data_IF_636507068677
#
_entry.id   IF_636507068677
#
_cell.length_a   1.000
_cell.length_b   1.000
_cell.length_c   1.000
_cell.angle_alpha   90.00
_cell.angle_beta   90.00
_cell.angle_gamma   90.00
#
_symmetry.space_group_name_H-M   'P 1'
#
loop_
_entity.id
_entity.type
_entity.pdbx_description
1 polymer ?
#
# COMPACT_ATOMS: atom_id res chain seq x y z
N UNK A 1 8.73 -13.01 45.15
CA UNK A 1 7.09 -11.91 44.75
C UNK A 1 7.89 -11.06 43.63
N UNK A 2 7.49 -11.49 42.88
CA UNK A 2 7.71 -10.80 41.01
C UNK A 2 6.92 -9.43 41.57
N UNK A 3 6.81 -8.22 41.68
CA UNK A 3 6.09 -6.99 42.03
C UNK A 3 5.87 -6.68 40.96
N UNK A 4 4.32 -6.24 40.62
CA UNK A 4 3.03 -5.98 39.92
C UNK A 4 3.69 -4.85 39.16
N UNK A 5 4.71 -4.16 39.37
CA UNK A 5 5.22 -3.21 38.42
C UNK A 5 6.33 -3.54 37.36
N UNK A 6 6.91 -4.52 37.83
CA UNK A 6 7.94 -5.29 37.01
C UNK A 6 7.06 -6.08 35.98
N UNK A 7 6.02 -6.38 36.35
CA UNK A 7 5.35 -7.37 34.98
C UNK A 7 4.73 -6.06 34.15
N UNK A 8 4.44 -5.31 34.35
CA UNK A 8 3.67 -3.91 33.19
C UNK A 8 4.67 -3.12 32.74
N UNK A 9 6.47 -2.91 33.32
CA UNK A 9 7.42 -2.66 32.45
C UNK A 9 7.86 -3.78 31.45
N UNK A 10 7.64 -4.61 31.49
CA UNK A 10 8.13 -5.67 30.79
C UNK A 10 7.08 -6.14 29.51
N UNK A 11 5.82 -5.88 29.98
CA UNK A 11 4.58 -5.92 28.99
C UNK A 11 4.95 -4.42 27.91
N UNK A 12 4.84 -3.13 28.86
CA UNK A 12 5.08 -2.08 27.75
C UNK A 12 6.24 -1.98 26.84
N UNK A 13 7.04 -3.14 27.34
CA UNK A 13 8.45 -3.18 26.43
C UNK A 13 8.07 -3.99 24.99
N UNK A 14 7.17 -4.99 25.33
CA UNK A 14 6.89 -5.61 24.26
C UNK A 14 5.99 -5.40 23.58
N UNK A 15 4.93 -4.38 23.65
CA UNK A 15 4.06 -3.47 23.01
C UNK A 15 4.37 -2.82 21.89
N UNK A 16 5.30 -1.98 22.26
CA UNK A 16 6.45 -0.96 22.13
C UNK A 16 7.08 -1.65 20.59
N UNK A 17 7.76 -2.86 20.74
CA UNK A 17 8.65 -3.76 19.80
C UNK A 17 7.00 -4.05 18.69
N UNK A 18 6.44 -4.68 19.54
CA UNK A 18 5.37 -5.36 18.15
C UNK A 18 4.31 -4.12 17.82
N UNK A 19 4.27 -2.78 17.96
CA UNK A 19 3.78 -1.68 17.52
C UNK A 19 5.28 -1.00 16.56
N UNK A 20 6.71 -1.19 16.73
CA UNK A 20 7.45 -1.39 15.56
C UNK A 20 7.35 -1.75 14.37
N UNK A 21 7.45 -3.32 14.25
CA UNK A 21 7.50 -4.38 13.98
C UNK A 21 6.06 -3.86 12.41
N UNK A 22 4.62 -3.94 13.07
CA UNK A 22 3.46 -2.98 12.15
C UNK A 22 3.89 -2.23 11.58
N UNK A 23 3.79 -0.80 12.52
CA UNK A 23 4.32 0.29 11.91
C UNK A 23 5.33 0.38 10.43
N UNK A 24 6.71 -0.82 10.75
CA UNK A 24 7.56 -0.69 9.75
C UNK A 24 7.29 -1.34 7.99
N UNK A 25 6.80 -2.68 8.56
CA UNK A 25 6.54 -3.99 7.48
C UNK A 25 4.52 -3.76 7.48
N UNK A 26 4.40 -3.32 8.27
CA UNK A 26 2.59 -3.67 8.33
C UNK A 26 2.02 -5.09 8.40
N UNK A 27 0.71 -5.26 8.55
CA UNK A 27 0.06 -6.79 8.81
C UNK A 27 -0.89 -6.25 8.06
N UNK A 28 -0.51 -8.04 6.91
CA UNK A 28 -1.75 -7.92 6.50
C UNK A 28 -2.62 -9.47 6.81
N UNK A 29 -4.59 -9.44 7.02
CA UNK A 29 -5.06 -10.10 7.63
C UNK A 29 -6.00 -10.45 6.83
N UNK A 30 -5.94 -11.84 6.91
CA UNK A 30 -7.19 -12.74 5.96
C UNK A 30 -8.31 -13.26 6.81
N UNK A 31 -9.46 -12.84 6.58
CA UNK A 31 -10.51 -13.50 7.65
C UNK A 31 -11.69 -13.71 6.70
N UNK A 32 -12.12 -14.93 6.56
CA UNK A 32 -13.87 -15.27 6.08
C UNK A 32 -14.98 -15.32 7.34
N UNK A 33 -16.27 -15.13 6.93
CA UNK A 33 -17.25 -14.91 7.78
C UNK A 33 -18.54 -14.99 7.12
N UNK A 34 -19.22 -16.41 7.96
CA UNK A 34 -20.59 -16.38 7.40
C UNK A 34 -21.77 -16.39 8.21
N UNK A 35 -22.21 -15.65 7.95
CA UNK A 35 -24.10 -15.79 8.84
C UNK A 35 -25.13 -16.27 8.25
N UNK A 36 -25.30 -17.18 9.47
CA UNK A 36 -26.41 -17.98 8.88
C UNK A 36 -27.33 -17.85 9.85
N UNK A 37 -28.70 -18.02 9.25
CA UNK A 37 -30.14 -18.39 9.82
C UNK A 37 -30.57 -19.47 9.89
N UNK A 38 -31.33 -19.63 10.78
CA UNK A 38 -32.28 -21.19 10.84
C UNK A 38 -31.56 -22.22 10.03
N UNK A 39 -30.22 -22.17 10.25
CA UNK A 39 -29.75 -23.38 9.61
C UNK A 39 -29.24 -23.27 7.76
N UNK A 40 -29.55 -21.93 7.23
CA UNK A 40 -28.91 -21.59 6.20
C UNK A 40 -28.29 -20.33 6.19
N UNK A 41 -27.21 -20.47 5.09
CA UNK A 41 -25.95 -19.86 5.22
C UNK A 41 -26.66 -18.53 4.42
N UNK A 42 -26.38 -16.74 4.76
CA UNK A 42 -27.46 -16.18 4.30
C UNK A 42 -26.37 -14.86 3.42
N UNK A 43 -25.15 -14.94 4.20
CA UNK A 43 -24.04 -13.78 3.80
C UNK A 43 -23.15 -14.41 3.86
N UNK A 44 -21.99 -14.60 3.26
CA UNK A 44 -20.30 -14.86 2.77
C UNK A 44 -19.69 -13.48 3.14
N UNK A 45 -18.92 -13.11 3.71
CA UNK A 45 -17.68 -11.90 3.59
C UNK A 45 -16.06 -12.42 3.56
N UNK A 46 -15.44 -11.87 2.78
CA UNK A 46 -13.67 -12.29 2.24
C UNK A 46 -13.41 -11.28 2.93
N UNK A 47 -12.88 -10.97 4.01
CA UNK A 47 -12.32 -9.71 4.72
C UNK A 47 -10.84 -9.45 4.76
N UNK A 48 -10.12 -8.66 3.82
CA UNK A 48 -8.53 -8.54 3.82
C UNK A 48 -8.63 -7.22 4.28
N UNK A 49 -7.91 -6.98 5.33
CA UNK A 49 -7.51 -5.99 5.80
C UNK A 49 -5.78 -5.65 5.97
N UNK A 50 -5.26 -4.67 5.68
CA UNK A 50 -3.87 -4.09 5.69
C UNK A 50 -3.97 -3.08 6.61
N UNK A 51 -2.60 -3.56 7.88
CA UNK A 51 -2.61 -2.24 8.54
C UNK A 51 -1.67 -1.97 8.65
N UNK A 52 -0.77 -0.46 8.68
CA UNK A 52 0.62 -0.47 7.92
C UNK A 52 0.54 1.30 8.06
N UNK A 53 2.27 1.68 8.32
CA UNK A 53 2.07 3.46 8.60
C UNK A 53 1.29 4.58 7.40
N UNK A 54 0.85 5.25 7.68
CA UNK A 54 0.45 5.84 6.96
C UNK A 54 1.00 6.58 5.49
N UNK A 55 2.41 6.70 6.23
CA UNK A 55 3.84 7.02 5.12
C UNK A 55 3.72 6.22 3.96
N UNK A 56 3.87 4.61 4.50
CA UNK A 56 4.29 3.35 3.00
C UNK A 56 2.71 3.19 2.57
N UNK A 57 1.14 3.61 3.52
CA UNK A 57 0.42 3.18 2.18
C UNK A 57 0.14 4.99 1.28
N UNK A 58 0.41 5.88 1.78
CA UNK A 58 0.20 6.81 0.66
C UNK A 58 2.00 6.89 -0.54
N UNK A 59 2.73 5.85 -0.12
CA UNK A 59 3.89 5.81 -1.04
C UNK A 59 3.39 4.55 -1.86
N UNK A 60 2.94 3.60 -1.42
CA UNK A 60 2.44 2.52 -2.05
C UNK A 60 1.13 2.67 -3.00
N UNK A 61 0.38 3.78 -2.96
CA UNK A 61 -0.35 4.91 -3.67
C UNK A 61 -0.50 5.44 -4.90
N UNK A 62 0.89 5.88 -4.81
CA UNK A 62 2.03 6.87 -5.50
C UNK A 62 2.92 5.76 -6.75
N UNK A 63 3.15 5.22 -6.05
CA UNK A 63 3.85 3.81 -7.04
C UNK A 63 2.79 3.49 -8.05
N UNK A 64 1.38 3.44 -7.37
CA UNK A 64 0.46 2.73 -8.58
C UNK A 64 0.12 3.90 -9.63
N UNK A 65 0.78 5.06 -10.15
CA UNK A 65 0.56 5.44 -10.92
C UNK A 65 0.72 5.25 -12.52
N UNK A 66 -0.09 4.70 -12.89
CA UNK A 66 -0.32 4.20 -14.58
C UNK A 66 1.11 4.70 -15.05
N UNK A 67 1.60 3.86 -15.65
CA UNK A 67 3.01 4.62 -16.66
C UNK A 67 1.52 4.32 -18.04
N UNK A 68 1.15 5.82 -18.41
CA UNK A 68 0.63 5.97 -18.98
C UNK A 68 0.84 6.33 -20.73
N UNK A 69 0.14 5.76 -21.37
CA UNK A 69 0.65 5.29 -22.73
C UNK A 69 0.74 6.86 -23.52
N UNK A 70 0.02 7.98 -22.87
CA UNK A 70 -0.29 9.22 -23.66
C UNK A 70 0.92 9.99 -23.21
N UNK A 71 1.95 9.49 -21.82
CA UNK A 71 3.10 10.47 -22.35
C UNK A 71 4.14 10.13 -22.98
N UNK A 72 3.92 8.65 -23.32
CA UNK A 72 4.65 7.97 -24.31
C UNK A 72 4.51 8.55 -25.71
N UNK A 73 3.73 8.93 -26.11
CA UNK A 73 2.94 9.49 -27.63
C UNK A 73 3.18 10.93 -27.88
N UNK A 74 3.30 11.45 -26.53
CA UNK A 74 3.86 12.75 -26.55
C UNK A 74 5.49 12.99 -27.25
N UNK A 75 6.42 11.88 -25.87
CA UNK A 75 7.83 12.09 -26.64
C UNK A 75 7.90 11.49 -27.81
N UNK A 76 7.30 10.41 -28.44
CA UNK A 76 7.26 9.70 -29.60
C UNK A 76 7.07 11.32 -30.94
N UNK A 77 6.19 12.02 -30.56
CA UNK A 77 5.70 13.42 -31.16
C UNK A 77 6.88 14.31 -31.17
N UNK A 78 7.69 14.61 -30.46
CA UNK A 78 8.89 15.63 -29.79
C UNK A 78 9.82 15.11 -30.96
N UNK A 79 10.28 13.61 -30.70
CA UNK A 79 11.32 13.28 -31.70
C UNK A 79 10.93 13.36 -32.89
N UNK A 80 9.47 12.72 -33.32
CA UNK A 80 9.64 12.93 -34.64
C UNK A 80 9.38 14.36 -35.38
N UNK A 81 9.14 15.21 -34.87
CA UNK A 81 9.05 16.79 -34.84
C UNK A 81 10.99 17.52 -35.28
N UNK A 82 11.29 16.43 -33.98
CA UNK A 82 13.13 16.97 -33.78
C UNK A 82 14.10 16.00 -35.25
N UNK A 83 13.57 15.19 -35.61
CA UNK A 83 14.03 14.47 -36.66
C UNK A 83 13.20 14.85 -37.76
N UNK A 84 12.30 15.34 -38.27
CA UNK A 84 11.29 15.79 -39.14
C UNK A 84 11.95 16.80 -40.12
N UNK A 85 12.81 17.99 -39.28
CA UNK A 85 12.73 19.70 -39.89
C UNK A 85 14.28 19.47 -40.63
N UNK A 86 14.74 19.14 -41.81
CA UNK A 86 15.38 18.98 -42.74
C UNK A 86 16.44 20.30 -43.29
N UNK A 87 15.73 21.49 -42.58
CA UNK A 87 15.33 22.50 -43.07
C UNK A 87 16.09 23.71 -42.75
N UNK A 88 15.62 23.70 -41.09
CA UNK A 88 15.17 25.08 -40.23
C UNK A 88 17.01 25.74 -39.98
N UNK A 89 18.27 25.56 -40.50
CA UNK A 89 19.27 26.11 -40.55
C UNK A 89 20.28 27.05 -41.75
N UNK A 90 18.81 27.14 -42.39
CA UNK A 90 19.31 28.50 -43.51
C UNK A 90 18.61 29.75 -43.18
N UNK A 91 19.33 30.92 -43.72
CA UNK A 91 19.22 32.19 -42.89
C UNK A 91 18.79 32.47 -41.81
#
# INVERSE_FOLDING_TARGET
>A
MSTVRETIENKDIGLIDILDVILDKGVAIKADLVISIAGVDLVYLDLRVLIASVESLVQAQQGNRTINSADFDQQREALTDATGQPNKWQD
#
